data_IF_479734344239
#
_entry.id   IF_479734344239
#
_cell.length_a   1.000
_cell.length_b   1.000
_cell.length_c   1.000
_cell.angle_alpha   90.00
_cell.angle_beta   90.00
_cell.angle_gamma   90.00
#
_symmetry.space_group_name_H-M   'P 1'
#
loop_
_entity.id
_entity.type
_entity.pdbx_description
1 polymer ?
#
# COMPACT_ATOMS: atom_id res chain seq x y z
N UNK A 1 39.84 -24.02 36.49
CA UNK A 1 38.81 -23.03 35.23
C UNK A 1 39.08 -21.46 35.22
N UNK A 2 39.70 -20.75 34.08
CA UNK A 2 40.18 -19.23 34.53
C UNK A 2 38.55 -18.61 33.60
N UNK A 3 37.35 -17.68 35.15
CA UNK A 3 36.66 -17.39 35.00
C UNK A 3 36.92 -15.86 34.41
N UNK A 4 36.55 -16.33 32.87
CA UNK A 4 37.36 -15.08 31.88
C UNK A 4 35.83 -13.94 32.09
N UNK A 5 36.16 -12.96 32.66
CA UNK A 5 35.63 -11.83 32.39
C UNK A 5 34.96 -11.19 31.35
N UNK A 6 33.74 -10.75 31.05
CA UNK A 6 32.74 -10.54 30.18
C UNK A 6 33.88 -9.32 29.55
N UNK A 7 33.99 -9.50 28.35
CA UNK A 7 34.54 -7.94 27.64
C UNK A 7 34.10 -6.72 28.24
N UNK A 8 34.28 -5.34 28.45
CA UNK A 8 33.84 -4.12 28.57
C UNK A 8 32.72 -3.67 28.00
N UNK A 9 32.93 -4.00 26.10
CA UNK A 9 32.37 -3.55 25.09
C UNK A 9 30.88 -4.12 25.39
N UNK A 10 30.85 -6.08 25.70
CA UNK A 10 29.40 -6.73 25.63
C UNK A 10 28.85 -6.40 27.24
N UNK A 11 29.57 -5.94 27.72
CA UNK A 11 28.24 -5.18 29.21
C UNK A 11 27.90 -3.87 28.62
N UNK A 12 28.72 -3.45 28.17
CA UNK A 12 28.43 -2.17 27.36
C UNK A 12 26.62 -2.13 26.11
N UNK A 13 27.01 -2.55 25.81
CA UNK A 13 26.55 -3.19 24.30
C UNK A 13 24.82 -4.16 24.86
N UNK A 14 24.86 -4.47 26.08
CA UNK A 14 24.35 -5.58 26.85
C UNK A 14 22.95 -4.44 27.36
N UNK A 15 23.45 -3.11 28.03
CA UNK A 15 23.08 -2.28 28.31
C UNK A 15 22.43 -1.48 27.40
N UNK A 16 23.00 -0.77 26.53
CA UNK A 16 22.58 -0.70 25.70
C UNK A 16 21.52 -0.99 24.78
N UNK A 17 21.03 -2.21 24.65
CA UNK A 17 19.82 -2.68 24.38
C UNK A 17 19.01 -2.84 25.16
N UNK A 18 19.03 -2.56 26.67
CA UNK A 18 17.85 -2.70 27.22
C UNK A 18 17.12 -1.42 27.39
N UNK A 19 18.11 -0.45 27.74
CA UNK A 19 17.53 0.96 27.71
C UNK A 19 17.34 1.23 25.96
N UNK A 20 17.40 0.94 25.14
CA UNK A 20 17.39 1.43 23.58
C UNK A 20 15.68 0.40 23.45
N UNK A 21 15.61 -0.53 24.23
CA UNK A 21 14.40 -1.27 23.77
C UNK A 21 13.57 -1.11 25.01
N UNK A 22 13.72 -0.25 26.05
CA UNK A 22 12.74 0.05 27.00
C UNK A 22 11.96 1.69 26.15
N UNK A 23 13.32 2.31 25.61
CA UNK A 23 12.71 3.64 24.85
C UNK A 23 12.13 3.32 23.90
N UNK A 24 12.05 2.58 23.25
CA UNK A 24 11.49 2.00 21.98
C UNK A 24 10.27 1.79 22.03
N UNK A 25 9.83 1.02 23.55
CA UNK A 25 8.62 0.54 23.66
C UNK A 25 7.99 1.79 24.46
N UNK A 26 8.51 2.86 25.26
CA UNK A 26 7.86 4.12 25.67
C UNK A 26 7.42 4.65 24.63
N UNK A 27 8.28 5.14 23.47
CA UNK A 27 8.19 5.96 22.10
C UNK A 27 6.92 5.35 21.48
N UNK A 28 6.52 3.88 21.61
CA UNK A 28 5.25 3.60 20.59
C UNK A 28 4.16 3.79 21.82
N UNK A 29 4.14 3.87 22.89
CA UNK A 29 3.20 4.13 24.29
C UNK A 29 2.86 5.04 23.79
N UNK A 30 4.16 6.36 23.77
CA UNK A 30 3.51 7.79 24.10
C UNK A 30 3.03 8.40 22.79
N UNK A 31 3.92 8.13 21.37
CA UNK A 31 3.00 7.93 19.80
C UNK A 31 1.61 7.54 20.28
N UNK A 32 0.91 6.01 20.09
CA UNK A 32 -0.13 5.96 20.60
C UNK A 32 -1.18 6.73 21.61
N UNK A 33 -1.00 7.32 22.91
CA UNK A 33 -1.55 8.36 23.55
C UNK A 33 -1.13 9.66 22.91
N UNK A 34 -0.55 10.11 22.18
CA UNK A 34 -0.55 11.42 21.83
C UNK A 34 -1.63 11.64 20.58
N UNK A 35 -1.39 10.40 19.52
CA UNK A 35 -2.62 10.46 18.86
C UNK A 35 -3.83 10.37 19.69
N UNK A 36 -4.17 9.59 20.32
CA UNK A 36 -5.64 9.28 20.84
C UNK A 36 -6.19 10.45 21.56
N UNK A 37 -5.13 11.10 22.04
CA UNK A 37 -4.92 12.80 23.00
C UNK A 37 -5.44 13.51 22.06
N UNK A 38 -4.69 14.15 20.87
CA UNK A 38 -4.85 14.63 19.46
C UNK A 38 -6.54 14.30 19.30
N UNK A 39 -7.01 12.83 19.32
CA UNK A 39 -8.34 12.80 18.71
C UNK A 39 -9.51 12.93 19.25
N UNK A 40 -9.80 12.80 21.25
CA UNK A 40 -10.53 13.06 21.67
C UNK A 40 -10.32 14.37 22.07
N UNK A 41 -9.62 15.20 21.58
CA UNK A 41 -9.62 16.87 21.50
C UNK A 41 -10.53 17.50 20.51
N UNK A 42 -10.36 16.52 19.41
CA UNK A 42 -11.36 17.62 18.51
C UNK A 42 -13.21 16.74 19.00
N UNK A 43 -13.70 18.27 18.68
CA UNK A 43 -15.00 18.13 19.07
C UNK A 43 -15.67 17.86 17.46
N UNK A 44 -15.32 18.77 16.66
CA UNK A 44 -16.11 18.43 15.48
C UNK A 44 -15.95 16.81 14.49
N UNK A 45 -17.47 16.52 14.41
CA UNK A 45 -17.27 14.82 13.96
C UNK A 45 -16.76 14.93 12.44
N UNK A 46 -16.73 16.01 11.58
CA UNK A 46 -15.80 16.05 10.52
C UNK A 46 -14.61 15.91 10.33
N UNK A 47 -13.95 17.33 11.06
CA UNK A 47 -12.57 17.06 10.84
C UNK A 47 -12.21 16.02 12.22
N UNK A 48 -12.73 15.00 12.96
CA UNK A 48 -12.90 14.08 13.54
C UNK A 48 -12.42 12.46 12.60
N UNK A 49 -13.48 12.45 11.45
CA UNK A 49 -13.23 11.68 10.27
C UNK A 49 -12.36 11.91 9.46
N UNK A 50 -11.88 13.37 9.48
CA UNK A 50 -11.05 13.77 8.59
C UNK A 50 -9.18 12.94 8.66
N UNK A 51 -9.56 13.50 10.74
CA UNK A 51 -7.97 12.74 11.39
C UNK A 51 -7.76 11.65 11.52
N UNK A 52 -8.77 11.18 11.30
CA UNK A 52 -8.85 9.61 11.20
C UNK A 52 -8.34 9.01 10.34
N UNK A 53 -8.97 9.12 9.14
CA UNK A 53 -8.75 8.83 7.77
C UNK A 53 -7.50 8.70 7.67
N UNK A 54 -6.72 10.25 7.58
CA UNK A 54 -6.09 10.17 7.18
C UNK A 54 -4.18 9.87 8.24
N UNK A 55 -4.64 9.98 9.26
CA UNK A 55 -3.60 10.04 10.46
C UNK A 55 -3.13 8.44 11.02
N UNK A 56 -4.40 8.11 11.24
CA UNK A 56 -4.12 6.51 12.26
C UNK A 56 -3.79 5.16 11.80
N UNK A 57 -3.56 5.12 10.34
CA UNK A 57 -2.86 4.08 9.68
C UNK A 57 -1.45 4.62 10.04
N UNK A 58 -1.57 5.88 9.38
CA UNK A 58 0.00 5.72 9.55
C UNK A 58 0.90 6.28 11.26
N UNK A 59 -0.08 6.45 11.84
CA UNK A 59 0.48 6.40 13.40
C UNK A 59 0.74 5.16 13.80
N UNK A 60 -0.48 3.99 13.69
CA UNK A 60 -0.08 2.67 13.90
C UNK A 60 0.78 2.31 13.20
N UNK A 61 1.12 2.20 12.09
CA UNK A 61 2.48 2.15 11.60
C UNK A 61 3.79 2.38 12.13
N UNK A 62 3.91 3.42 12.35
CA UNK A 62 4.64 3.73 13.31
C UNK A 62 5.24 2.95 15.23
N UNK A 63 4.06 3.02 15.58
CA UNK A 63 3.75 2.28 16.39
C UNK A 63 4.48 0.58 16.61
N UNK A 64 4.25 0.07 15.49
CA UNK A 64 4.70 -1.19 15.05
C UNK A 64 5.74 -1.11 14.63
N UNK A 65 6.42 -0.54 13.86
CA UNK A 65 7.92 -0.69 13.90
C UNK A 65 8.68 0.28 15.24
N UNK A 66 8.35 0.58 16.16
CA UNK A 66 8.79 0.87 17.23
C UNK A 66 8.76 -0.51 18.10
N UNK A 67 7.82 -1.02 18.19
CA UNK A 67 7.91 -2.66 18.88
C UNK A 67 8.58 -3.51 17.93
N UNK A 68 8.91 -3.12 16.58
CA UNK A 68 9.43 -3.87 16.08
C UNK A 68 11.06 -3.96 16.49
N UNK A 69 11.53 -2.87 16.12
CA UNK A 69 12.62 -2.22 16.88
C UNK A 69 13.21 -3.09 18.20
N UNK A 70 12.09 -2.39 19.24
CA UNK A 70 12.16 -3.13 20.37
C UNK A 70 12.05 -4.44 20.74
N UNK A 71 11.36 -5.64 19.70
CA UNK A 71 11.65 -6.62 20.17
C UNK A 71 13.06 -7.00 19.03
N UNK A 72 13.48 -6.50 18.27
CA UNK A 72 14.75 -7.00 17.97
C UNK A 72 16.05 -6.24 18.77
N UNK A 73 15.95 -5.33 20.15
CA UNK A 73 16.74 -5.35 20.77
C UNK A 73 16.43 -5.98 22.09
N UNK A 74 15.55 -6.76 22.15
CA UNK A 74 15.14 -7.89 23.01
C UNK A 74 15.62 -9.12 22.98
N UNK A 75 15.55 -9.61 21.37
CA UNK A 75 16.11 -10.28 21.25
C UNK A 75 17.29 -10.92 21.21
N UNK A 76 18.08 -9.42 20.80
CA UNK A 76 19.76 -9.61 20.64
C UNK A 76 20.13 -9.88 22.00
N UNK A 77 19.55 -9.64 23.29
CA UNK A 77 20.10 -10.11 24.80
C UNK A 77 19.54 -11.42 25.11
N UNK A 78 19.18 -12.90 23.88
CA UNK A 78 19.37 -13.87 24.28
C UNK A 78 20.71 -14.42 24.06
N UNK A 79 20.76 -15.63 25.37
CA UNK A 79 22.24 -16.47 25.19
C UNK A 79 23.79 -14.95 26.01
N UNK A 80 23.07 -13.95 26.50
CA UNK A 80 24.01 -13.48 27.31
C UNK A 80 24.69 -13.80 27.82
N UNK A 81 24.58 -14.36 28.97
CA UNK A 81 25.49 -14.71 29.77
C UNK A 81 26.80 -16.08 29.12
N UNK A 82 26.70 -16.64 28.10
CA UNK A 82 27.46 -17.53 26.92
C UNK A 82 28.47 -16.56 26.87
N UNK A 83 28.09 -15.51 26.11
CA UNK A 83 29.09 -14.46 25.36
C UNK A 83 30.14 -14.10 26.24
N UNK A 84 31.75 -13.95 26.57
CA UNK A 84 32.56 -13.37 27.26
C UNK A 84 33.05 -12.44 26.29
N UNK A 85 33.71 -13.03 24.94
CA UNK A 85 34.36 -12.40 24.14
C UNK A 85 33.66 -12.28 22.83
N UNK A 86 33.77 -11.12 21.90
CA UNK A 86 33.46 -11.22 20.99
C UNK A 86 33.52 -12.16 19.22
N UNK A 87 32.76 -13.24 19.19
CA UNK A 87 32.91 -14.46 18.11
C UNK A 87 31.78 -14.58 17.34
N UNK A 88 32.00 -15.24 16.17
CA UNK A 88 31.01 -15.10 15.44
C UNK A 88 29.22 -15.22 15.74
N UNK A 89 29.20 -15.81 17.35
CA UNK A 89 28.01 -15.78 17.55
C UNK A 89 27.71 -14.75 18.04
N UNK A 90 27.86 -13.21 18.26
CA UNK A 90 27.53 -12.12 18.26
C UNK A 90 26.62 -11.39 17.15
N UNK A 91 27.59 -11.99 15.71
CA UNK A 91 27.03 -11.50 14.54
C UNK A 91 25.81 -12.39 14.25
N UNK A 92 25.74 -13.49 14.61
CA UNK A 92 24.89 -14.47 14.15
C UNK A 92 23.22 -14.21 15.34
N UNK A 93 23.16 -13.93 16.18
CA UNK A 93 22.56 -13.20 17.20
C UNK A 93 21.83 -11.71 16.74
N UNK A 94 22.97 -10.70 15.96
CA UNK A 94 22.46 -9.60 15.24
C UNK A 94 21.61 -9.53 14.09
N UNK A 95 22.16 -10.78 12.93
CA UNK A 95 21.14 -11.14 12.45
C UNK A 95 19.79 -11.65 12.63
N UNK A 96 19.79 -12.74 13.60
CA UNK A 96 18.48 -13.27 14.17
C UNK A 96 17.96 -11.93 14.80
N UNK A 97 18.43 -11.37 15.41
CA UNK A 97 17.65 -10.37 16.14
C UNK A 97 16.84 -9.47 15.64
N UNK A 98 17.30 -8.82 13.85
CA UNK A 98 17.57 -8.07 12.90
C UNK A 98 15.46 -9.23 12.21
N UNK A 99 15.88 -10.27 12.29
CA UNK A 99 15.08 -11.08 11.36
C UNK A 99 14.02 -11.15 12.17
N UNK A 100 14.14 -10.84 13.69
CA UNK A 100 12.97 -11.23 14.91
C UNK A 100 11.87 -9.93 14.62
N UNK A 101 12.92 -8.85 14.52
CA UNK A 101 12.11 -7.34 14.49
C UNK A 101 11.32 -7.11 13.54
N UNK A 102 12.06 -7.24 12.42
CA UNK A 102 11.46 -7.15 10.93
C UNK A 102 10.55 -8.03 10.92
N UNK A 103 10.26 -9.06 11.62
CA UNK A 103 8.83 -10.21 11.65
C UNK A 103 7.90 -9.28 12.37
N UNK A 104 8.06 -8.78 13.60
CA UNK A 104 7.46 -7.95 14.30
C UNK A 104 6.56 -7.31 13.22
N UNK A 105 7.45 -6.10 12.61
CA UNK A 105 7.11 -5.29 12.22
C UNK A 105 6.24 -5.45 11.15
N UNK A 106 6.29 -6.66 10.14
CA UNK A 106 5.87 -7.04 9.16
C UNK A 106 4.12 -7.76 9.39
N UNK A 107 4.42 -8.18 10.19
CA UNK A 107 2.99 -8.91 11.00
C UNK A 107 2.24 -7.46 11.48
N UNK A 108 2.56 -6.72 12.04
CA UNK A 108 2.16 -5.71 12.28
C UNK A 108 1.90 -4.61 11.09
N UNK A 109 2.07 -4.60 9.93
CA UNK A 109 1.63 -3.70 8.78
C UNK A 109 0.83 -4.73 8.21
N UNK A 110 0.76 -6.34 8.04
CA UNK A 110 0.03 -6.98 7.35
C UNK A 110 -1.31 -7.07 8.05
N UNK A 111 -1.64 -6.99 9.55
CA UNK A 111 -2.86 -6.58 10.69
C UNK A 111 -3.53 -5.11 10.09
N UNK A 112 -2.64 -4.13 10.00
CA UNK A 112 -2.83 -2.96 9.39
C UNK A 112 -3.45 -3.11 7.65
N UNK A 113 -2.75 -3.74 7.30
CA UNK A 113 -2.96 -3.74 5.45
C UNK A 113 -4.44 -4.50 5.32
N UNK A 114 -4.35 -5.95 5.76
CA UNK A 114 -5.96 -6.52 5.62
C UNK A 114 -6.72 -6.69 6.23
N UNK A 115 -6.88 -6.46 7.92
CA UNK A 115 -7.59 -6.84 8.89
C UNK A 115 -8.55 -5.60 9.24
N UNK A 116 -7.54 -4.28 9.57
CA UNK A 116 -7.65 -3.14 9.89
C UNK A 116 -8.59 -2.26 9.23
N UNK A 117 -8.72 -2.71 7.61
CA UNK A 117 -9.57 -1.84 7.10
C UNK A 117 -10.97 -1.69 7.29
N UNK A 118 -11.46 -2.67 7.69
CA UNK A 118 -13.13 -3.28 7.95
C UNK A 118 -12.94 -2.16 9.76
N UNK A 119 -12.41 -1.87 10.41
CA UNK A 119 -12.55 -1.68 11.58
C UNK A 119 -12.34 -0.04 11.44
N UNK A 120 -11.53 0.35 10.34
CA UNK A 120 -11.44 1.97 10.20
C UNK A 120 -12.60 2.42 9.68
N UNK A 121 -13.09 1.81 8.45
CA UNK A 121 -14.74 1.85 8.03
C UNK A 121 -15.73 2.08 8.87
N UNK A 122 -15.95 1.07 9.26
CA UNK A 122 -17.04 1.26 10.67
C UNK A 122 -16.72 2.93 11.20
N UNK A 123 -15.44 2.73 12.12
CA UNK A 123 -15.57 4.10 13.22
C UNK A 123 -15.51 5.28 11.90
N UNK A 124 -15.09 5.06 10.74
CA UNK A 124 -15.17 6.62 9.70
C UNK A 124 -16.91 6.52 9.28
N UNK A 125 -17.59 5.62 9.24
CA UNK A 125 -19.16 5.46 8.89
C UNK A 125 -19.60 6.15 10.08
N UNK A 126 -19.69 5.88 10.96
CA UNK A 126 -19.75 6.26 12.90
C UNK A 126 -19.95 7.31 12.87
N UNK A 127 -18.57 8.69 12.08
CA UNK A 127 -18.13 9.53 12.59
C UNK A 127 -19.21 10.53 11.23
N UNK A 128 -19.01 10.21 9.74
CA UNK A 128 -19.77 10.50 9.21
C UNK A 128 -21.11 11.11 9.26
N UNK A 129 -22.04 9.87 9.42
CA UNK A 129 -23.14 10.04 10.03
C UNK A 129 -24.02 10.02 11.23
N UNK A 130 -23.37 10.68 12.08
CA UNK A 130 -23.30 10.98 13.45
C UNK A 130 -24.05 12.61 13.31
N UNK A 131 -25.08 12.50 13.87
CA UNK A 131 -26.01 14.06 13.58
C UNK A 131 -25.42 15.05 14.45
N UNK A 132 -25.50 16.13 13.13
CA UNK A 132 -25.00 17.71 13.50
C UNK A 132 -25.41 18.36 14.39
N UNK A 133 -24.85 19.49 15.09
CA UNK A 133 -25.89 20.16 16.23
C UNK A 133 -25.93 21.84 15.52
N UNK A 134 -26.36 22.65 14.94
CA UNK A 134 -26.24 23.69 14.79
C UNK A 134 -26.10 24.82 15.48
N UNK A 135 -25.67 25.85 14.64
CA UNK A 135 -25.29 27.41 15.74
C UNK A 135 -26.66 27.46 17.14
N UNK A 136 -27.35 27.12 16.43
CA UNK A 136 -28.75 27.28 17.49
C UNK A 136 -29.16 26.14 18.58
N UNK A 137 -27.84 25.02 18.56
CA UNK A 137 -28.12 23.83 19.29
C UNK A 137 -29.09 23.04 19.03
N UNK A 138 -30.02 22.90 17.65
CA UNK A 138 -30.84 22.04 17.40
C UNK A 138 -29.87 21.08 16.65
N UNK A 139 -30.87 19.58 16.66
CA UNK A 139 -30.24 18.04 15.57
C UNK A 139 -30.03 18.84 13.95
N UNK A 140 -29.59 18.42 13.49
CA UNK A 140 -29.25 18.76 11.98
C UNK A 140 -30.06 17.27 11.41
N UNK A 141 -30.65 17.05 10.13
CA UNK A 141 -31.13 16.52 9.19
C UNK A 141 -30.12 16.14 8.09
N UNK A 142 -29.37 14.81 8.00
CA UNK A 142 -29.05 14.63 6.69
C UNK A 142 -29.79 14.77 5.44
N UNK A 143 -29.68 15.00 4.44
CA UNK A 143 -30.62 15.22 2.83
C UNK A 143 -30.23 13.90 2.60
N UNK A 144 -31.11 13.08 1.49
CA UNK A 144 -30.96 12.47 0.68
C UNK A 144 -30.03 13.20 -0.76
N UNK A 145 -29.67 12.14 -1.36
CA UNK A 145 -29.00 12.52 -2.42
C UNK A 145 -29.84 13.59 -3.63
N UNK A 146 -31.07 12.98 -3.09
CA UNK A 146 -32.07 13.51 -4.73
C UNK A 146 -32.16 15.52 -3.69
N UNK A 147 -32.62 15.11 -2.28
CA UNK A 147 -32.72 16.74 -1.66
C UNK A 147 -31.15 17.29 -1.70
N UNK A 148 -30.24 16.99 -1.76
CA UNK A 148 -28.88 18.20 -1.47
C UNK A 148 -28.52 18.44 -2.84
N UNK A 149 -29.21 18.06 -4.01
CA UNK A 149 -28.41 19.04 -5.57
C UNK A 149 -29.17 20.63 -5.13
N UNK A 150 -29.89 20.46 -4.79
CA UNK A 150 -30.56 22.24 -4.38
C UNK A 150 -29.63 22.81 -3.83
N UNK A 151 -28.86 22.42 -2.99
CA UNK A 151 -27.49 23.10 -1.97
C UNK A 151 -26.54 22.82 -2.84
N UNK A 152 -26.30 22.11 -3.65
CA UNK A 152 -25.00 21.90 -4.33
C UNK A 152 -24.76 22.75 -5.37
N UNK A 153 -23.66 23.03 -5.72
CA UNK A 153 -23.43 23.83 -7.10
C UNK A 153 -23.10 23.12 -7.73
N UNK A 154 -22.91 23.49 -9.40
CA UNK A 154 -23.25 22.50 -10.91
C UNK A 154 -21.84 21.62 -10.68
N UNK A 155 -20.61 22.68 -10.27
CA UNK A 155 -19.40 21.94 -10.10
C UNK A 155 -18.99 20.98 -9.10
N UNK A 156 -19.89 21.33 -7.72
CA UNK A 156 -19.77 19.85 -6.72
C UNK A 156 -20.73 18.31 -7.26
N UNK A 157 -22.05 19.36 -7.69
CA UNK A 157 -22.47 17.75 -8.88
C UNK A 157 -21.65 17.38 -9.53
N UNK A 158 -20.57 17.88 -10.34
CA UNK A 158 -20.22 17.53 -11.26
C UNK A 158 -18.81 16.43 -10.75
N UNK A 159 -18.37 16.56 -9.93
CA UNK A 159 -17.69 16.23 -9.07
C UNK A 159 -17.98 14.48 -8.35
N UNK A 160 -19.64 14.67 -7.58
CA UNK A 160 -19.87 13.43 -7.30
C UNK A 160 -20.79 12.55 -8.50
N UNK A 161 -21.19 13.28 -9.37
CA UNK A 161 -21.54 12.60 -10.90
C UNK A 161 -20.14 11.72 -11.70
N UNK A 162 -19.12 12.39 -11.44
CA UNK A 162 -17.90 11.62 -11.60
C UNK A 162 -16.97 10.37 -10.31
N UNK A 163 -17.97 10.35 -9.14
CA UNK A 163 -17.68 9.63 -8.26
C UNK A 163 -16.14 10.15 -7.67
N UNK A 164 -15.91 11.45 -7.64
CA UNK A 164 -14.87 12.43 -7.21
C UNK A 164 -14.89 12.61 -5.72
N UNK A 165 -15.33 13.27 -5.28
CA UNK A 165 -15.84 14.06 -4.28
C UNK A 165 -17.46 13.76 -3.91
N UNK A 166 -17.32 13.27 -2.38
CA UNK A 166 -19.14 12.72 -2.29
C UNK A 166 -19.77 13.71 -1.17
N UNK A 167 -20.46 14.89 -0.93
CA UNK A 167 -21.24 15.91 -0.23
C UNK A 167 -22.19 15.12 0.26
N UNK A 168 -21.94 15.38 2.15
CA UNK A 168 -23.27 15.57 2.31
C UNK A 168 -23.97 16.75 2.81
N UNK A 169 -25.22 16.96 2.75
CA UNK A 169 -25.50 17.77 3.11
C UNK A 169 -26.22 17.90 4.09
N UNK A 170 -26.02 19.13 5.57
CA UNK A 170 -26.71 18.80 6.13
C UNK A 170 -27.75 20.29 7.35
N UNK A 171 -29.12 19.98 6.89
CA UNK A 171 -29.84 21.04 7.54
C UNK A 171 -30.58 21.05 8.72
N UNK A 172 -30.98 22.40 9.71
CA UNK A 172 -31.58 22.77 10.41
C UNK A 172 -33.14 23.18 9.83
N UNK A 173 -34.30 22.17 9.86
CA UNK A 173 -35.17 22.54 9.68
C UNK A 173 -36.05 23.69 10.72
N UNK A 174 -35.29 24.32 11.96
CA UNK A 174 -36.40 25.19 12.62
C UNK A 174 -35.29 26.16 11.78
N UNK A 175 -34.11 25.87 11.81
CA UNK A 175 -33.30 27.17 11.62
C UNK A 175 -32.71 28.14 10.06
N UNK A 176 -33.03 26.96 9.34
CA UNK A 176 -32.79 26.89 7.94
C UNK A 176 -31.50 26.81 7.55
N UNK A 177 -30.38 26.45 8.83
CA UNK A 177 -28.73 27.03 8.94
C UNK A 177 -28.57 25.47 7.84
N UNK A 178 -27.69 25.29 6.48
CA UNK A 178 -27.33 24.62 6.11
C UNK A 178 -25.85 24.32 6.13
N UNK A 179 -25.38 23.25 6.71
CA UNK A 179 -23.81 22.51 6.58
C UNK A 179 -23.11 21.24 5.70
N UNK A 180 -22.31 21.95 4.51
CA UNK A 180 -21.96 21.16 3.77
C UNK A 180 -20.81 20.74 4.11
N UNK A 181 -21.20 19.30 4.12
CA UNK A 181 -19.58 18.47 4.56
C UNK A 181 -18.77 17.69 2.89
N UNK A 182 -17.45 17.45 3.10
CA UNK A 182 -17.15 16.73 1.74
C UNK A 182 -15.89 15.76 2.14
N UNK A 183 -16.32 14.26 1.51
CA UNK A 183 -16.10 13.26 1.66
C UNK A 183 -15.16 13.10 0.03
N UNK A 184 -14.37 12.61 1.00
CA UNK A 184 -13.00 11.62 -0.97
C UNK A 184 -14.17 10.16 -1.34
N UNK A 185 -14.62 10.55 -2.27
CA UNK A 185 -15.28 9.81 -3.49
C UNK A 185 -14.15 8.25 -3.48
N UNK A 186 -14.52 7.34 -4.32
CA UNK A 186 -14.10 6.05 -4.79
C UNK A 186 -13.07 5.91 -6.12
N UNK A 187 -13.18 7.27 -6.89
CA UNK A 187 -12.40 7.30 -8.09
C UNK A 187 -11.46 8.61 -7.64
N UNK A 188 -10.65 8.62 -8.42
CA UNK A 188 -9.46 9.38 -8.09
C UNK A 188 -9.65 10.39 -9.20
N UNK A 189 -9.36 11.55 -8.88
CA UNK A 189 -9.67 12.68 -10.33
C UNK A 189 -8.75 13.84 -9.61
N UNK A 190 -8.34 14.73 -10.61
CA UNK A 190 -7.49 15.64 -10.13
C UNK A 190 -8.04 17.06 -9.91
N UNK A 191 -7.72 18.36 -9.14
CA UNK A 191 -7.69 19.17 -9.07
C UNK A 191 -7.46 19.91 -10.51
N UNK A 192 -8.35 20.54 -11.24
CA UNK A 192 -8.85 21.33 -12.28
C UNK A 192 -8.17 22.98 -12.21
N UNK A 193 -7.00 23.51 -13.33
CA UNK A 193 -6.52 24.87 -12.87
C UNK A 193 -7.45 25.62 -13.32
N UNK A 194 -9.00 25.32 -14.50
CA UNK A 194 -9.64 26.76 -14.73
C UNK A 194 -10.82 26.39 -13.78
N UNK A 195 -10.98 25.39 -13.26
CA UNK A 195 -12.36 25.84 -12.43
C UNK A 195 -12.42 25.50 -10.63
N UNK A 196 -11.24 24.92 -10.32
CA UNK A 196 -11.16 24.43 -9.45
C UNK A 196 -11.43 23.44 -8.30
N UNK A 197 -12.35 22.93 -8.98
CA UNK A 197 -13.27 21.63 -9.12
C UNK A 197 -12.29 19.86 -9.05
N UNK A 198 -12.43 18.86 -8.72
CA UNK A 198 -11.97 18.18 -8.94
C UNK A 198 -12.61 16.88 -9.89
N UNK A 199 -12.55 16.97 -11.25
CA UNK A 199 -13.61 16.48 -12.20
C UNK A 199 -11.51 16.39 -13.49
N UNK A 200 -11.02 16.79 -13.03
CA UNK A 200 -9.78 16.78 -14.21
C UNK A 200 -9.31 14.79 -14.33
N UNK A 201 -9.92 14.37 -15.40
CA UNK A 201 -9.52 13.14 -15.27
C UNK A 201 -8.67 12.47 -16.90
N UNK A 202 -8.18 11.48 -17.01
CA UNK A 202 -6.99 10.90 -17.80
C UNK A 202 -8.14 10.61 -18.69
N UNK A 203 -7.70 11.31 -20.24
CA UNK A 203 -8.74 11.12 -21.84
C UNK A 203 -7.78 10.35 -21.96
N UNK A 204 -6.77 10.12 -22.83
CA UNK A 204 -5.80 9.10 -23.11
C UNK A 204 -4.40 9.59 -22.65
N UNK A 205 -3.78 8.24 -22.57
CA UNK A 205 -2.09 8.40 -23.11
C UNK A 205 -1.29 8.00 -23.92
N UNK A 206 -0.31 9.30 -24.56
CA UNK A 206 0.64 8.88 -25.81
C UNK A 206 1.93 8.92 -25.60
N UNK A 207 2.60 7.43 -26.22
CA UNK A 207 4.20 7.37 -25.67
C UNK A 207 4.52 7.97 -26.91
N UNK A 208 5.17 9.36 -26.81
CA UNK A 208 5.57 10.18 -27.49
C UNK A 208 6.91 9.97 -28.11
N UNK A 209 7.84 9.58 -27.45
CA UNK A 209 8.72 8.58 -27.32
C UNK A 209 9.47 7.46 -26.74
N UNK A 210 9.14 5.97 -27.76
CA UNK A 210 9.55 4.90 -27.07
C UNK A 210 10.72 4.87 -26.68
N UNK A 211 10.74 4.17 -25.23
CA UNK A 211 11.85 3.78 -24.31
C UNK A 211 13.09 2.70 -25.43
N UNK A 212 14.60 3.18 -24.54
CA UNK A 212 15.39 2.10 -25.37
C UNK A 212 15.79 1.68 -24.10
N UNK A 213 17.30 0.60 -24.53
CA UNK A 213 17.66 0.04 -23.66
C UNK A 213 18.49 0.95 -22.65
N UNK A 214 18.87 1.99 -23.37
CA UNK A 214 19.53 2.94 -22.76
C UNK A 214 19.05 4.38 -22.64
N UNK A 215 18.06 4.64 -23.30
CA UNK A 215 17.57 6.22 -23.04
C UNK A 215 15.78 6.28 -22.19
N UNK A 216 15.54 6.38 -21.83
CA UNK A 216 14.06 6.79 -21.28
C UNK A 216 13.49 7.17 -21.97
N UNK A 217 12.17 6.62 -22.21
CA UNK A 217 11.04 6.66 -22.94
C UNK A 217 9.90 7.95 -22.30
N UNK A 218 9.53 9.06 -23.17
CA UNK A 218 8.57 9.44 -22.82
C UNK A 218 7.11 9.42 -22.76
N UNK A 219 6.27 9.35 -21.97
CA UNK A 219 4.73 9.40 -22.08
C UNK A 219 3.98 10.40 -21.85
N UNK A 220 2.91 11.30 -22.71
CA UNK A 220 2.31 12.48 -22.19
C UNK A 220 0.56 11.81 -21.92
N UNK A 221 0.47 12.35 -20.92
CA UNK A 221 -1.11 12.05 -20.58
C UNK A 221 -1.84 12.88 -20.76
N UNK A 222 -2.63 13.18 -21.19
CA UNK A 222 -3.75 14.21 -22.00
C UNK A 222 -4.93 13.96 -20.63
N UNK A 223 -5.08 14.94 -20.49
CA UNK A 223 -6.66 15.13 -19.18
C UNK A 223 -7.32 16.24 -20.11
N UNK A 224 -8.73 16.01 -19.18
CA UNK A 224 -9.78 16.73 -19.56
C UNK A 224 -10.66 17.02 -18.47
N UNK A 225 -10.94 18.12 -18.14
CA UNK A 225 -12.06 18.24 -16.81
C UNK A 225 -13.43 17.85 -17.50
N UNK A 226 -13.86 16.89 -16.90
CA UNK A 226 -15.79 16.71 -17.16
C UNK A 226 -16.51 17.97 -16.75
N UNK A 227 -16.51 18.82 -15.90
CA UNK A 227 -17.09 19.99 -16.14
C UNK A 227 -16.89 20.96 -17.00
N UNK A 228 -15.57 21.81 -16.72
CA UNK A 228 -15.35 23.00 -17.44
C UNK A 228 -14.91 23.02 -19.12
N UNK A 229 -14.60 21.33 -19.29
CA UNK A 229 -13.80 20.68 -20.29
C UNK A 229 -12.57 21.37 -20.77
N UNK A 230 -11.62 21.71 -19.60
CA UNK A 230 -10.52 22.23 -19.99
C UNK A 230 -9.43 21.35 -20.36
N UNK A 231 -8.83 21.27 -21.13
CA UNK A 231 -7.29 20.06 -21.57
C UNK A 231 -6.14 20.43 -21.00
N UNK A 232 -5.16 19.59 -20.34
CA UNK A 232 -4.22 19.87 -19.88
C UNK A 232 -3.33 18.35 -20.26
N UNK A 233 -2.18 18.27 -20.87
CA UNK A 233 -1.22 17.49 -21.18
C UNK A 233 0.34 17.45 -20.31
N UNK A 234 0.60 16.65 -19.97
CA UNK A 234 1.61 16.68 -19.26
C UNK A 234 2.88 15.03 -19.49
N UNK A 235 4.19 15.62 -19.49
CA UNK A 235 4.66 14.63 -19.62
C UNK A 235 5.21 13.70 -19.04
N UNK A 236 5.40 12.62 -18.75
CA UNK A 236 6.46 11.83 -17.80
C UNK A 236 7.41 11.26 -18.61
N UNK A 237 8.63 11.17 -17.54
CA UNK A 237 9.73 9.64 -18.33
C UNK A 237 8.81 8.68 -17.93
N UNK A 238 9.19 7.40 -18.98
CA UNK A 238 9.33 6.16 -18.65
C UNK A 238 10.70 5.79 -18.57
N UNK A 239 10.71 4.27 -18.06
CA UNK A 239 11.64 3.82 -17.31
C UNK A 239 12.18 3.20 -18.73
N UNK A 240 13.55 2.99 -18.82
CA UNK A 240 14.09 1.78 -20.01
C UNK A 240 13.72 0.60 -20.42
N UNK A 241 13.35 0.65 -21.66
CA UNK A 241 13.27 -0.97 -21.77
C UNK A 241 14.20 -1.64 -21.86
N UNK A 242 13.81 -3.24 -20.91
CA UNK A 242 14.48 -4.61 -20.27
C UNK A 242 15.09 -4.89 -21.69
N UNK A 243 16.48 -5.31 -21.78
CA UNK A 243 16.74 -6.08 -22.82
C UNK A 243 16.60 -7.42 -22.90
N UNK A 244 16.89 -8.16 -24.28
CA UNK A 244 16.29 -9.57 -23.98
C UNK A 244 17.24 -10.51 -23.20
N UNK A 245 18.35 -9.66 -22.87
CA UNK A 245 19.54 -10.47 -22.20
C UNK A 245 19.16 -10.52 -20.36
N UNK A 246 18.21 -8.92 -19.75
CA UNK A 246 17.42 -9.39 -18.77
C UNK A 246 16.87 -10.71 -18.47
N UNK A 247 15.64 -10.85 -19.52
CA UNK A 247 14.51 -12.04 -19.30
C UNK A 247 15.78 -13.30 -19.36
N UNK A 248 15.64 -13.91 -18.25
CA UNK A 248 15.98 -14.88 -17.66
C UNK A 248 15.62 -16.19 -18.45
N UNK A 249 16.03 -16.69 -19.25
CA UNK A 249 15.90 -17.89 -20.15
C UNK A 249 16.04 -18.95 -18.90
N UNK A 250 14.69 -19.13 -18.34
CA UNK A 250 14.53 -20.53 -17.68
C UNK A 250 14.61 -21.51 -18.25
N UNK A 251 15.83 -22.57 -18.56
CA UNK A 251 16.01 -23.31 -19.12
C UNK A 251 15.35 -24.46 -18.76
N UNK A 252 14.34 -24.83 -18.16
CA UNK A 252 13.55 -26.30 -17.87
C UNK A 252 14.34 -27.48 -18.42
N UNK A 253 14.85 -27.83 -17.09
CA UNK A 253 15.65 -29.53 -17.13
C UNK A 253 14.35 -30.21 -16.51
N UNK A 254 13.58 -30.88 -17.69
CA UNK A 254 12.22 -32.14 -17.14
C UNK A 254 13.27 -32.99 -16.51
N UNK A 255 13.02 -33.52 -15.39
CA UNK A 255 14.06 -34.56 -14.78
C UNK A 255 13.09 -36.14 -15.63
N UNK A 256 14.03 -36.63 -16.23
CA UNK A 256 13.69 -38.01 -16.54
C UNK A 256 12.62 -38.97 -14.67
N UNK A 257 11.39 -39.03 -15.22
CA UNK A 257 10.87 -39.82 -14.07
C UNK A 257 10.76 -41.27 -14.76
N UNK A 258 10.58 -42.37 -14.10
CA UNK A 258 10.10 -43.52 -14.70
C UNK A 258 8.70 -43.66 -14.54
N UNK A 259 7.87 -42.52 -13.62
CA UNK A 259 6.28 -43.15 -13.63
C UNK A 259 5.80 -41.95 -14.39
N UNK A 260 6.18 -41.37 -15.71
CA UNK A 260 5.56 -40.53 -16.58
C UNK A 260 4.75 -41.69 -17.27
N UNK A 261 3.51 -41.39 -17.49
CA UNK A 261 2.68 -42.57 -18.53
C UNK A 261 2.17 -42.17 -19.70
N UNK A 262 2.19 -40.33 -19.69
CA UNK A 262 1.71 -39.56 -20.87
C UNK A 262 2.50 -37.69 -21.00
N UNK A 263 3.23 -37.72 -21.66
CA UNK A 263 3.65 -36.29 -21.83
C UNK A 263 2.50 -35.48 -22.84
N UNK A 264 2.26 -34.41 -22.58
CA UNK A 264 1.03 -33.57 -23.78
C UNK A 264 1.64 -32.17 -23.77
N UNK A 265 2.01 -31.89 -24.94
CA UNK A 265 2.92 -31.10 -25.28
C UNK A 265 1.63 -29.77 -26.07
N UNK A 266 1.79 -28.55 -25.99
CA UNK A 266 0.55 -27.52 -26.43
C UNK A 266 1.12 -26.36 -26.97
N UNK A 267 1.84 -26.40 -28.20
CA UNK A 267 2.90 -25.59 -28.93
C UNK A 267 1.35 -24.40 -29.24
N UNK A 268 1.61 -22.67 -28.63
CA UNK A 268 0.67 -22.12 -29.74
C UNK A 268 1.26 -20.98 -30.13
N UNK A 269 1.28 -21.03 -31.62
CA UNK A 269 1.74 -19.97 -32.42
C UNK A 269 0.84 -18.50 -32.98
N UNK A 270 1.44 -17.86 -32.85
CA UNK A 270 0.51 -16.58 -32.90
C UNK A 270 -0.41 -16.20 -34.44
N UNK A 271 0.36 -17.03 -35.01
CA UNK A 271 -0.04 -16.85 -36.82
C UNK A 271 -0.72 -18.29 -36.82
N UNK A 272 -0.36 -19.41 -36.65
CA UNK A 272 -0.37 -20.87 -37.33
C UNK A 272 -1.49 -21.82 -36.40
N UNK A 273 -2.19 -21.09 -34.87
CA UNK A 273 -2.44 -21.85 -33.93
C UNK A 273 -2.48 -22.50 -33.27
N UNK A 274 -2.94 -23.34 -32.72
CA UNK A 274 -2.50 -24.04 -31.29
C UNK A 274 -2.59 -25.55 -31.83
N UNK A 275 -0.91 -26.33 -31.75
CA UNK A 275 -0.64 -27.86 -32.13
C UNK A 275 -0.72 -28.26 -31.28
N UNK A 276 -1.24 -29.69 -30.86
CA UNK A 276 -1.29 -30.75 -30.24
C UNK A 276 -0.37 -31.69 -30.34
N UNK A 277 0.27 -32.21 -29.45
CA UNK A 277 1.93 -33.11 -29.24
C UNK A 277 1.73 -34.29 -27.92
N UNK A 278 1.77 -35.62 -28.55
CA UNK A 278 1.53 -36.57 -27.34
C UNK A 278 3.02 -37.23 -27.27
N UNK A 279 3.35 -37.55 -26.36
CA UNK A 279 4.94 -38.38 -26.30
C UNK A 279 4.65 -39.27 -25.07
N UNK A 280 5.59 -40.51 -24.97
CA UNK A 280 5.13 -41.67 -23.69
C UNK A 280 6.13 -41.41 -23.06
N UNK A 281 7.20 -40.34 -23.32
CA UNK A 281 8.37 -40.30 -21.74
C UNK A 281 8.69 -38.79 -21.95
N UNK A 282 9.46 -38.16 -21.03
CA UNK A 282 9.89 -36.85 -20.98
C UNK A 282 11.10 -36.64 -22.05
N UNK A 283 12.04 -37.85 -22.01
CA UNK A 283 13.21 -37.47 -22.84
C UNK A 283 12.41 -37.25 -24.32
N UNK A 284 11.71 -38.04 -24.46
CA UNK A 284 11.08 -37.98 -26.34
C UNK A 284 10.48 -36.38 -26.47
N UNK A 285 9.76 -36.06 -25.61
CA UNK A 285 9.37 -34.95 -25.21
C UNK A 285 10.49 -33.63 -25.74
N UNK A 286 11.63 -34.03 -24.46
CA UNK A 286 12.84 -32.96 -25.13
C UNK A 286 13.36 -32.87 -26.33
N UNK A 287 13.64 -34.61 -26.61
CA UNK A 287 14.19 -34.46 -27.85
C UNK A 287 12.89 -33.83 -29.31
N UNK A 288 11.98 -33.81 -29.12
CA UNK A 288 10.92 -33.00 -30.07
C UNK A 288 10.92 -31.27 -30.16
N UNK A 289 10.96 -30.96 -29.00
CA UNK A 289 11.06 -29.40 -28.56
C UNK A 289 12.78 -29.06 -29.30
N UNK A 290 13.53 -29.99 -29.11
CA UNK A 290 15.11 -29.32 -29.44
C UNK A 290 14.86 -29.05 -31.08
N UNK A 291 14.18 -30.03 -32.01
CA UNK A 291 14.07 -30.28 -33.55
C UNK A 291 12.86 -29.58 -33.78
N UNK A 292 12.00 -29.33 -33.16
CA UNK A 292 10.47 -28.74 -33.67
C UNK A 292 11.01 -26.63 -34.22
N UNK A 293 10.69 -27.04 -35.20
CA UNK A 293 10.34 -25.87 -36.18
C UNK A 293 8.72 -25.75 -37.06
N UNK A 294 8.52 -24.73 -36.40
CA UNK A 294 6.85 -24.27 -37.06
C UNK A 294 6.92 -23.95 -38.80
N UNK A 295 8.40 -23.87 -39.20
CA UNK A 295 8.09 -23.48 -40.53
C UNK A 295 8.52 -24.38 -41.44
N UNK A 296 8.91 -25.69 -40.99
CA UNK A 296 9.01 -26.89 -41.49
C UNK A 296 8.15 -28.06 -41.44
N UNK A 297 7.02 -27.63 -40.48
CA UNK A 297 5.65 -28.46 -39.79
C UNK A 297 4.54 -28.40 -40.20
#
# INVERSE_FOLDING_TARGET
MDYLEPSPFLVFWHQAMIIGAIIMIASGIVIYLSYNLRLSSIKDPHAKYDFINTKEIANYKLVFYCFGVAGALIINRYGMDKLKTIEVWFFARLLISIAGGTLVGYVGYLVLEYYYPSVIHKKLLKWRYLPRVSSKGSTMRLLSEEEEDVHLDMGMQAEENIFSIDYDVWVDEKSGEVKIEKYAGHLEALKCNSCGFFTMKVLREEITKPATADTPGELVKYYQCSYCKSNRATAFNLSNKQSEADYRNQKYKFRSNKDVDLVKLEVHSTVKGKKHYEFQSVDEAQRFLSEFDFDKS
#
